data_IF_567012999301
#
_entry.id   IF_567012999301
#
_cell.length_a   1.000
_cell.length_b   1.000
_cell.length_c   1.000
_cell.angle_alpha   90.00
_cell.angle_beta   90.00
_cell.angle_gamma   90.00
#
_symmetry.space_group_name_H-M   'P 1'
#
loop_
_entity.id
_entity.type
_entity.pdbx_description
1 polymer ?
#
# COMPACT_ATOMS: atom_id res chain seq x y z
N UNK A 1 1.46 -4.92 29.13
CA UNK A 1 1.77 -4.33 30.27
C UNK A 1 0.77 -3.17 30.27
N UNK A 2 -0.23 -2.49 30.76
CA UNK A 2 -0.91 -1.21 30.67
C UNK A 2 0.14 -0.30 30.92
N UNK A 3 0.62 0.59 29.91
CA UNK A 3 1.81 1.86 29.98
C UNK A 3 0.21 3.11 30.40
N UNK A 4 0.92 3.55 32.03
CA UNK A 4 0.27 4.09 32.54
C UNK A 4 0.13 5.84 31.51
N UNK A 5 -0.83 6.57 31.34
CA UNK A 5 -0.95 7.90 30.83
C UNK A 5 0.42 8.33 31.02
N UNK A 6 0.89 8.79 32.18
CA UNK A 6 2.35 9.55 32.17
C UNK A 6 3.45 9.14 31.61
N UNK A 7 3.43 7.51 30.84
CA UNK A 7 4.85 7.33 30.44
C UNK A 7 4.02 7.01 28.57
N UNK A 8 3.09 7.58 28.40
CA UNK A 8 2.34 7.96 26.24
C UNK A 8 3.77 9.29 25.91
N UNK A 9 4.43 8.63 24.98
CA UNK A 9 5.32 9.62 24.56
C UNK A 9 5.34 9.53 22.97
N UNK A 10 4.60 10.79 22.56
CA UNK A 10 3.69 10.65 20.91
C UNK A 10 4.61 10.31 19.87
N UNK A 11 6.22 10.43 19.97
CA UNK A 11 7.23 10.61 19.40
C UNK A 11 7.46 8.84 19.69
N UNK A 12 7.77 8.08 20.49
CA UNK A 12 8.04 7.25 20.15
C UNK A 12 7.13 6.31 19.86
N UNK A 13 5.74 6.05 20.03
CA UNK A 13 4.44 5.97 19.54
C UNK A 13 4.68 5.70 17.86
N UNK A 14 4.73 6.83 17.72
CA UNK A 14 4.94 7.35 16.41
C UNK A 14 5.47 6.41 15.47
N UNK A 15 6.88 6.47 16.02
CA UNK A 15 8.62 5.60 15.59
C UNK A 15 7.87 4.07 15.70
N UNK A 16 7.40 3.44 16.33
CA UNK A 16 6.98 2.15 16.92
C UNK A 16 6.09 1.72 15.99
N UNK A 17 5.17 2.37 15.96
CA UNK A 17 3.79 2.63 15.13
C UNK A 17 4.67 1.90 13.52
N UNK A 18 5.32 2.82 13.13
CA UNK A 18 6.44 2.95 11.66
C UNK A 18 7.07 1.84 11.87
N UNK A 19 7.86 1.69 12.37
CA UNK A 19 8.71 0.44 12.39
C UNK A 19 8.12 -0.99 12.24
N UNK A 20 6.82 -1.25 12.82
CA UNK A 20 6.08 -1.96 12.85
C UNK A 20 5.40 -2.21 11.84
N UNK A 21 4.96 -1.02 11.03
CA UNK A 21 4.69 -1.14 9.52
C UNK A 21 5.11 -1.70 8.41
N UNK A 22 6.75 -0.98 8.41
CA UNK A 22 8.09 -1.28 7.83
C UNK A 22 8.33 -3.06 7.63
N UNK A 23 8.38 -3.09 8.99
CA UNK A 23 9.05 -4.60 8.99
C UNK A 23 8.03 -5.38 9.27
N UNK A 24 6.34 -5.55 8.87
CA UNK A 24 5.09 -6.16 8.35
C UNK A 24 6.02 -7.29 7.02
N UNK A 25 5.53 -8.57 7.01
CA UNK A 25 5.56 -9.73 6.21
C UNK A 25 4.68 -10.49 6.59
N UNK A 26 4.29 -10.98 5.29
CA UNK A 26 3.41 -11.72 5.39
C UNK A 26 4.07 -13.00 5.62
N UNK A 27 3.57 -13.90 7.13
CA UNK A 27 4.52 -14.97 7.07
C UNK A 27 4.06 -16.47 5.98
N UNK A 28 5.30 -17.28 5.54
CA UNK A 28 5.08 -18.33 4.79
C UNK A 28 3.59 -18.82 4.27
N UNK A 29 3.06 -18.93 5.46
CA UNK A 29 2.21 -20.51 5.52
C UNK A 29 0.72 -19.58 6.07
N UNK A 30 0.76 -17.91 6.00
CA UNK A 30 0.07 -16.96 6.14
C UNK A 30 -1.10 -17.25 5.04
N UNK A 31 -2.45 -17.08 5.75
CA UNK A 31 -3.61 -16.93 4.80
C UNK A 31 -3.79 -15.19 4.23
N UNK A 32 -3.69 -15.26 3.17
CA UNK A 32 -3.37 -14.07 2.00
C UNK A 32 -4.57 -12.65 3.18
N UNK A 33 -5.72 -13.26 2.84
CA UNK A 33 -6.58 -12.28 3.32
C UNK A 33 -6.76 -12.19 5.07
N UNK A 34 -6.48 -12.98 6.29
CA UNK A 34 -5.53 -12.73 7.27
C UNK A 34 -4.65 -11.38 7.77
N UNK A 35 -3.57 -11.87 6.60
CA UNK A 35 -2.34 -10.95 6.48
C UNK A 35 -3.03 -9.47 6.18
N UNK A 36 -3.95 -9.53 4.64
CA UNK A 36 -4.57 -8.16 4.58
C UNK A 36 -5.28 -7.30 5.63
N UNK A 37 -6.11 -7.96 6.66
CA UNK A 37 -6.85 -7.70 7.57
C UNK A 37 -5.92 -6.71 8.71
N UNK A 38 -4.71 -7.47 8.61
CA UNK A 38 -3.35 -7.05 10.03
C UNK A 38 -2.90 -6.01 9.33
N UNK A 39 -2.29 -5.59 7.61
CA UNK A 39 -1.64 -4.86 7.56
C UNK A 39 -3.31 -3.43 7.02
N UNK A 40 -4.25 -3.58 6.96
CA UNK A 40 -5.15 -3.02 6.72
C UNK A 40 -5.48 -1.64 8.27
N UNK A 41 -5.26 -2.71 9.43
CA UNK A 41 -5.22 -2.44 10.86
C UNK A 41 -4.39 -1.10 11.35
N UNK A 42 -2.74 -1.85 10.38
CA UNK A 42 -1.58 -0.66 10.91
C UNK A 42 -1.92 -0.10 10.37
N UNK A 43 -1.81 0.28 8.71
CA UNK A 43 -2.44 1.17 7.82
C UNK A 43 -2.87 2.45 8.44
N UNK A 44 -4.14 2.32 8.99
CA UNK A 44 -5.20 3.22 9.70
C UNK A 44 -4.59 3.82 10.96
N UNK A 45 -3.85 3.21 11.65
CA UNK A 45 -2.51 3.49 12.83
C UNK A 45 -2.09 4.85 12.35
N UNK A 46 -1.21 4.27 11.24
CA UNK A 46 -0.39 5.07 10.23
C UNK A 46 -1.00 6.81 9.97
N UNK A 47 -2.15 6.12 9.37
CA UNK A 47 -3.16 7.31 8.45
C UNK A 47 -3.75 8.52 10.23
N UNK A 48 -4.32 7.85 11.01
CA UNK A 48 -4.92 8.67 12.07
C UNK A 48 -2.93 9.70 12.54
N UNK A 49 -2.05 8.98 12.94
CA UNK A 49 -0.92 9.82 13.37
C UNK A 49 -0.04 10.77 12.13
N UNK A 50 -0.48 10.70 10.43
CA UNK A 50 0.30 11.22 9.68
C UNK A 50 -0.58 12.33 9.34
N UNK A 51 -1.82 11.77 9.32
CA UNK A 51 -2.94 13.39 9.13
C UNK A 51 -2.64 12.94 7.46
N UNK A 52 -3.91 13.53 6.90
CA UNK A 52 -4.41 13.37 5.30
C UNK A 52 -3.56 14.30 4.53
N UNK A 53 -2.75 15.34 5.01
CA UNK A 53 -2.06 16.55 4.46
C UNK A 53 -0.65 16.04 4.30
N UNK A 54 -0.09 15.03 4.88
CA UNK A 54 1.03 14.51 4.29
C UNK A 54 1.24 13.48 3.15
N UNK A 55 -0.24 13.06 2.69
CA UNK A 55 -0.21 12.11 1.85
C UNK A 55 -0.59 13.01 0.46
N UNK A 56 -1.49 13.99 0.92
CA UNK A 56 -2.10 14.99 -0.14
C UNK A 56 -0.55 15.40 -1.21
N UNK A 57 0.34 15.93 -0.38
CA UNK A 57 1.41 16.90 -0.35
C UNK A 57 2.62 15.76 -0.94
N UNK A 58 2.47 14.58 -0.77
CA UNK A 58 3.30 13.46 -1.27
C UNK A 58 2.69 13.85 -2.89
N UNK A 59 1.07 13.44 -3.43
CA UNK A 59 0.54 13.64 -3.99
C UNK A 59 0.98 14.75 -5.05
N UNK A 60 0.66 15.74 -4.73
CA UNK A 60 1.44 16.78 -5.50
C UNK A 60 2.88 16.46 -6.27
N UNK A 61 3.38 15.63 -5.53
CA UNK A 61 5.24 15.89 -5.87
C UNK A 61 4.80 14.33 -7.03
N UNK A 62 3.92 14.06 -7.01
CA UNK A 62 3.95 12.85 -8.24
C UNK A 62 4.37 12.79 -9.84
N UNK A 63 4.84 12.62 -10.68
CA UNK A 63 4.41 12.44 -12.12
C UNK A 63 2.76 12.15 -12.68
N UNK A 64 1.93 11.22 -12.36
CA UNK A 64 0.81 11.04 -12.09
C UNK A 64 -0.56 12.20 -11.95
N UNK A 65 -0.07 12.91 -11.21
CA UNK A 65 -0.51 14.28 -10.63
C UNK A 65 -0.11 15.43 -11.64
N UNK A 66 1.69 15.48 -11.98
CA UNK A 66 1.38 16.27 -12.84
C UNK A 66 1.00 16.23 -14.29
N UNK A 67 0.65 15.32 -14.88
CA UNK A 67 0.37 14.45 -16.05
C UNK A 67 -1.11 15.26 -16.23
N UNK A 68 -1.71 15.70 -14.75
CA UNK A 68 -3.37 15.60 -14.78
C UNK A 68 -3.62 16.97 -15.55
N UNK A 69 -4.70 17.40 -16.15
CA UNK A 69 -4.59 19.18 -17.09
C UNK A 69 -4.45 20.28 -15.85
N UNK A 70 -3.91 21.55 -15.58
CA UNK A 70 -4.06 22.23 -14.63
C UNK A 70 -5.28 22.55 -14.32
N UNK A 71 -6.38 22.94 -15.60
CA UNK A 71 -7.57 23.08 -15.74
C UNK A 71 -8.47 22.37 -14.79
N UNK A 72 -8.09 20.94 -14.39
CA UNK A 72 -8.78 19.50 -14.40
C UNK A 72 -8.98 19.73 -12.77
N UNK A 73 -9.53 20.64 -12.03
CA UNK A 73 -9.16 20.43 -10.26
C UNK A 73 -9.82 19.15 -9.83
N UNK A 74 -11.04 18.80 -10.32
CA UNK A 74 -11.87 17.96 -9.35
C UNK A 74 -10.98 16.69 -9.83
N UNK A 75 -10.27 16.29 -10.98
CA UNK A 75 -9.29 15.30 -11.18
C UNK A 75 -8.04 14.99 -9.90
N UNK A 76 -7.78 16.37 -10.04
CA UNK A 76 -6.35 16.63 -9.36
C UNK A 76 -7.08 16.12 -7.91
N UNK A 77 -8.12 17.20 -7.34
CA UNK A 77 -8.36 17.26 -5.85
C UNK A 77 -8.95 14.93 -5.38
N UNK A 78 -9.28 14.87 -6.54
CA UNK A 78 -9.64 13.11 -6.50
C UNK A 78 -8.28 12.51 -6.39
N UNK A 79 -7.10 12.96 -7.42
CA UNK A 79 -6.14 11.93 -7.05
C UNK A 79 -4.81 12.28 -5.59
N UNK A 80 -5.52 13.35 -5.03
CA UNK A 80 -4.98 13.46 -3.50
C UNK A 80 -5.41 12.88 -2.58
N UNK A 81 -6.97 12.93 -2.90
CA UNK A 81 -7.45 11.23 -1.59
C UNK A 81 -7.61 10.16 -1.71
N UNK A 82 -7.57 9.89 -3.84
CA UNK A 82 -7.22 8.28 -3.62
C UNK A 82 -5.86 8.18 -3.36
N UNK A 83 -4.80 8.88 -3.33
CA UNK A 83 -3.18 8.82 -3.18
C UNK A 83 -2.78 7.97 -2.06
N UNK A 84 -3.50 7.75 -0.88
CA UNK A 84 -3.15 7.10 0.29
C UNK A 84 -3.75 5.65 0.16
N UNK A 85 -4.84 5.34 -0.53
CA UNK A 85 -4.87 4.26 -0.96
C UNK A 85 -4.24 3.66 -1.81
N UNK A 86 -3.89 4.32 -2.65
CA UNK A 86 -2.66 3.77 -3.65
C UNK A 86 -1.27 3.33 -3.29
N UNK A 87 -0.68 4.10 -2.24
CA UNK A 87 0.30 3.57 -1.82
C UNK A 87 -0.25 2.50 -0.53
N UNK A 88 -0.85 1.98 0.19
CA UNK A 88 -1.65 1.48 0.68
C UNK A 88 -1.57 -0.10 0.18
N UNK A 89 -1.93 -0.39 -1.48
CA UNK A 89 -1.78 -0.86 -2.61
C UNK A 89 -0.46 -1.58 -2.66
N UNK A 90 0.19 -0.76 -3.47
CA UNK A 90 1.70 -1.08 -3.51
C UNK A 90 2.12 -1.62 -2.36
N UNK A 91 2.16 -1.23 -1.04
CA UNK A 91 3.03 -1.70 -0.12
C UNK A 91 2.34 -3.10 0.78
N UNK A 92 1.31 -3.49 0.40
CA UNK A 92 0.28 -3.97 0.41
C UNK A 92 0.75 -5.60 0.19
N UNK A 93 1.34 -5.25 -1.58
CA UNK A 93 1.81 -5.89 -2.48
C UNK A 93 3.56 -6.26 -2.60
N UNK A 94 4.03 -5.20 -1.66
CA UNK A 94 5.62 -5.48 -1.53
C UNK A 94 5.75 -5.74 -0.01
N UNK A 95 4.73 -5.74 0.74
CA UNK A 95 4.52 -6.74 2.22
C UNK A 95 3.72 -8.85 1.91
N UNK A 96 3.76 -8.73 0.93
CA UNK A 96 3.28 -10.19 0.71
C UNK A 96 4.58 -11.20 0.86
N UNK A 97 4.31 -12.07 1.01
CA UNK A 97 4.91 -13.36 0.24
C UNK A 97 6.05 -13.11 -0.71
N UNK A 98 7.43 -13.52 -1.11
CA UNK A 98 8.17 -12.81 -1.78
C UNK A 98 8.10 -13.96 -2.74
N UNK A 99 7.51 -15.54 -3.14
CA UNK A 99 7.30 -16.34 -3.80
C UNK A 99 6.13 -15.95 -4.53
N UNK A 100 4.94 -15.01 -3.67
CA UNK A 100 3.59 -14.91 -4.38
C UNK A 100 4.07 -13.49 -5.34
N UNK A 101 4.65 -12.53 -4.41
CA UNK A 101 4.52 -11.40 -4.78
C UNK A 101 5.68 -11.54 -6.28
N UNK A 102 6.61 -11.92 -6.34
CA UNK A 102 7.89 -11.21 -7.35
C UNK A 102 7.85 -11.50 -8.60
N UNK A 103 7.10 -13.02 -9.35
CA UNK A 103 6.64 -12.90 -10.50
C UNK A 103 5.84 -12.02 -11.10
N UNK A 104 4.75 -10.97 -9.77
CA UNK A 104 3.71 -10.16 -10.68
C UNK A 104 4.20 -8.77 -10.37
N UNK A 105 5.67 -8.61 -9.41
CA UNK A 105 5.98 -7.98 -10.03
C UNK A 105 7.09 -7.15 -10.53
N UNK A 106 7.07 -8.13 -11.57
CA UNK A 106 7.79 -8.26 -12.46
C UNK A 106 7.14 -8.28 -13.73
N UNK A 107 5.94 -8.81 -13.61
CA UNK A 107 5.03 -8.03 -15.11
C UNK A 107 4.48 -6.66 -14.90
N UNK A 108 4.51 -6.15 -13.41
CA UNK A 108 3.76 -5.27 -13.19
C UNK A 108 5.10 -3.74 -13.91
N UNK A 109 6.00 -4.31 -13.42
CA UNK A 109 7.09 -3.57 -13.99
C UNK A 109 7.32 -3.51 -15.47
N UNK A 110 7.14 -4.83 -16.26
CA UNK A 110 7.30 -5.19 -17.66
C UNK A 110 6.15 -4.19 -18.10
N UNK A 111 5.00 -4.12 -17.77
CA UNK A 111 3.89 -3.38 -18.46
C UNK A 111 4.16 -1.67 -18.14
N UNK A 112 4.73 -1.58 -17.22
CA UNK A 112 5.04 -0.14 -16.86
C UNK A 112 6.12 0.87 -17.95
N UNK A 113 6.95 0.07 -17.61
CA UNK A 113 7.83 0.23 -18.83
C UNK A 113 7.64 0.71 -20.42
N UNK A 114 6.21 0.04 -20.80
CA UNK A 114 5.78 -0.11 -22.19
C UNK A 114 4.48 1.18 -21.72
N UNK A 115 4.22 1.62 -20.98
CA UNK A 115 3.76 2.72 -20.82
C UNK A 115 2.13 2.61 -20.78
N UNK A 116 2.43 1.07 -19.69
CA UNK A 116 0.87 0.72 -19.31
C UNK A 116 0.59 0.61 -17.44
N UNK A 117 0.12 1.35 -17.33
CA UNK A 117 -0.15 0.90 -15.81
C UNK A 117 -1.07 0.30 -15.27
N UNK A 118 -0.66 -0.90 -15.30
CA UNK A 118 -1.29 -2.22 -14.39
C UNK A 118 -1.26 -2.01 -12.78
N UNK A 119 -0.59 -0.83 -11.86
CA UNK A 119 -0.64 -1.29 -10.86
C UNK A 119 -1.56 -1.16 -10.09
N UNK A 120 -2.43 -1.69 -9.11
CA UNK A 120 -3.20 -1.51 -8.19
C UNK A 120 -3.62 -0.36 -7.48
N UNK A 121 -4.70 0.69 -7.55
CA UNK A 121 -4.70 1.56 -6.82
C UNK A 121 -5.98 1.60 -5.80
N UNK A 122 -5.95 -0.03 -5.25
CA UNK A 122 -7.30 -0.27 -4.11
C UNK A 122 -6.29 -1.40 -3.50
N UNK A 123 -6.28 -2.06 -2.61
CA UNK A 123 -5.96 -3.03 -1.79
C UNK A 123 -6.48 -4.47 -2.10
N UNK A 124 -7.57 -4.05 -2.26
CA UNK A 124 -8.66 -5.28 -2.98
C UNK A 124 -8.51 -5.41 -4.04
N UNK A 125 -8.09 -4.80 -4.75
CA UNK A 125 -7.12 -4.98 -6.62
C UNK A 125 -6.34 -5.63 -6.55
N UNK A 126 -5.07 -5.11 -5.68
CA UNK A 126 -3.76 -6.19 -5.10
C UNK A 126 -4.05 -7.30 -4.63
N UNK A 127 -4.97 -7.26 -3.90
CA UNK A 127 -5.08 -9.32 -3.42
C UNK A 127 -6.02 -9.48 -4.09
N UNK A 128 -6.90 -9.47 -5.17
CA UNK A 128 -7.31 -10.01 -6.42
C UNK A 128 -6.50 -10.39 -7.71
N UNK A 129 -5.21 -9.13 -7.94
CA UNK A 129 -4.01 -9.79 -8.89
C UNK A 129 -3.07 -10.90 -8.20
N UNK A 130 -3.16 -10.89 -6.79
CA UNK A 130 -2.54 -11.85 -6.27
C UNK A 130 -3.16 -13.09 -6.09
N UNK A 131 -4.11 -13.22 -5.96
CA UNK A 131 -4.83 -14.71 -5.74
C UNK A 131 -4.79 -15.13 -7.68
N UNK A 132 -4.69 -14.43 -8.67
CA UNK A 132 -5.64 -14.47 -9.94
C UNK A 132 -4.18 -15.05 -9.90
N UNK A 133 -2.91 -14.46 -9.89
CA UNK A 133 -1.43 -14.90 -10.18
C UNK A 133 -1.22 -15.80 -9.81
N UNK A 134 -1.33 -16.04 -8.65
CA UNK A 134 -1.46 -18.03 -8.02
C UNK A 134 -1.80 -18.61 -8.38
N UNK A 135 -2.80 -18.79 -9.01
CA UNK A 135 -3.64 -19.76 -9.48
C UNK A 135 -3.41 -19.97 -10.90
N UNK A 136 -2.90 -18.97 -11.99
CA UNK A 136 -1.89 -19.21 -13.25
C UNK A 136 -1.09 -20.10 -13.06
N UNK A 137 -0.13 -19.42 -11.97
CA UNK A 137 1.36 -20.22 -11.29
C UNK A 137 1.05 -21.61 -11.10
N UNK A 138 0.19 -22.31 -10.52
CA UNK A 138 -0.35 -23.53 -10.37
C UNK A 138 -0.91 -24.41 -11.16
N UNK A 139 -1.56 -23.78 -12.23
CA UNK A 139 -1.70 -24.25 -13.52
C UNK A 139 -0.75 -24.41 -14.17
N UNK A 140 0.66 -23.83 -14.22
CA UNK A 140 1.27 -24.17 -15.14
C UNK A 140 2.80 -25.10 -14.60
N UNK A 141 2.30 -25.55 -12.73
CA UNK A 141 3.44 -26.54 -12.69
C UNK A 141 2.80 -27.72 -12.87
#
# INVERSE_FOLDING_TARGET
MKKSADAEYDFLDFWEANQKFIAMKQGTTENLMHFKEQFLRQAEVLQDLYGVAWFQNFAVKTKAYAAIASTDTAAKDKFKDDIFEAVLATGFLCNCDQTRRAPLMLDLQTNYCREVDYYPKTVSKAQDMLKIHMDVIKIRK
#
